data_IF_549527675407
#
_entry.id   IF_549527675407
#
_cell.length_a   1.000
_cell.length_b   1.000
_cell.length_c   1.000
_cell.angle_alpha   90.00
_cell.angle_beta   90.00
_cell.angle_gamma   90.00
#
_symmetry.space_group_name_H-M   'P 1'
#
loop_
_entity.id
_entity.type
_entity.pdbx_description
1 polymer ?
#
# COMPACT_ATOMS: atom_id res chain seq x y z
N UNK A 1 -12.15 -17.38 -14.72
CA UNK A 1 -10.68 -17.20 -14.22
C UNK A 1 -9.62 -16.54 -14.42
N UNK A 2 -8.67 -16.47 -14.18
CA UNK A 2 -7.46 -15.36 -14.34
C UNK A 2 -7.28 -15.88 -16.09
N UNK A 3 -6.92 -14.75 -17.09
CA UNK A 3 -5.98 -14.77 -17.93
C UNK A 3 -4.84 -15.99 -17.90
N UNK A 4 -4.16 -16.47 -19.09
CA UNK A 4 -2.75 -16.87 -18.58
C UNK A 4 -1.90 -15.73 -18.86
N UNK A 5 -0.87 -15.49 -18.08
CA UNK A 5 0.49 -14.77 -18.73
C UNK A 5 1.45 -15.56 -18.08
N UNK A 6 2.62 -15.36 -19.07
CA UNK A 6 3.74 -15.86 -19.39
C UNK A 6 4.71 -14.97 -19.17
N UNK A 7 5.76 -14.92 -18.36
CA UNK A 7 6.87 -14.08 -18.37
C UNK A 7 8.18 -14.02 -17.34
N UNK A 8 8.78 -13.30 -17.28
CA UNK A 8 9.65 -12.92 -15.98
C UNK A 8 9.22 -12.10 -15.18
N UNK A 9 9.79 -13.07 -14.13
CA UNK A 9 9.23 -12.13 -12.78
C UNK A 9 10.37 -12.24 -11.91
N UNK A 10 10.75 -10.97 -11.17
CA UNK A 10 11.64 -11.07 -9.94
C UNK A 10 10.22 -11.86 -8.80
N UNK A 11 11.09 -12.73 -7.79
CA UNK A 11 10.06 -12.85 -6.79
C UNK A 11 10.91 -12.65 -5.50
N UNK A 12 10.68 -11.69 -4.36
CA UNK A 12 11.29 -11.19 -2.95
C UNK A 12 10.30 -11.79 -2.27
N UNK A 13 10.79 -11.77 -1.10
CA UNK A 13 10.18 -11.91 0.69
C UNK A 13 9.68 -10.87 0.80
N UNK A 14 8.61 -10.29 0.89
CA UNK A 14 8.46 -9.17 2.02
C UNK A 14 7.56 -9.20 3.30
N UNK A 15 7.62 -8.07 4.23
CA UNK A 15 7.01 -7.98 4.88
C UNK A 15 7.91 -8.33 6.21
N UNK A 16 8.09 -7.74 7.43
CA UNK A 16 8.67 -7.07 8.37
C UNK A 16 8.79 -8.53 9.78
N UNK A 17 7.50 -8.62 10.57
CA UNK A 17 7.03 -9.54 11.27
C UNK A 17 6.45 -11.04 10.48
N UNK A 18 5.85 -10.60 9.28
CA UNK A 18 5.38 -11.93 8.58
C UNK A 18 6.07 -12.73 7.58
N UNK A 19 7.42 -12.06 7.66
CA UNK A 19 8.71 -12.62 7.08
C UNK A 19 9.26 -14.02 8.05
N UNK A 20 8.57 -14.07 8.99
CA UNK A 20 9.01 -14.53 9.94
C UNK A 20 8.29 -15.77 10.59
N UNK A 21 6.97 -16.11 9.60
CA UNK A 21 5.90 -17.09 9.81
C UNK A 21 6.62 -18.28 8.98
N UNK A 22 5.95 -19.35 8.82
CA UNK A 22 6.25 -20.67 7.75
C UNK A 22 5.99 -20.32 6.34
N UNK A 23 4.61 -19.78 6.67
CA UNK A 23 3.86 -19.36 5.03
C UNK A 23 4.37 -17.89 5.16
N UNK A 24 5.06 -17.81 3.94
CA UNK A 24 6.05 -16.46 3.48
C UNK A 24 5.13 -15.78 2.56
N UNK A 25 4.73 -14.52 2.87
CA UNK A 25 4.41 -13.49 1.79
C UNK A 25 5.64 -13.06 0.55
N UNK A 26 5.06 -12.60 -0.66
CA UNK A 26 5.80 -12.23 -1.68
C UNK A 26 5.53 -11.14 -2.63
N UNK A 27 6.87 -10.39 -2.71
CA UNK A 27 6.41 -9.14 -3.77
C UNK A 27 7.00 -10.10 -5.04
N UNK A 28 5.76 -9.63 -5.98
CA UNK A 28 6.14 -9.96 -7.48
C UNK A 28 6.89 -8.71 -8.31
N UNK A 29 7.57 -8.93 -8.98
CA UNK A 29 8.07 -7.37 -9.65
C UNK A 29 8.27 -8.41 -11.45
N UNK A 30 6.91 -8.13 -12.22
CA UNK A 30 7.41 -8.83 -13.70
C UNK A 30 7.94 -7.80 -14.71
N UNK A 31 8.90 -8.23 -15.62
CA UNK A 31 9.82 -7.80 -16.40
C UNK A 31 9.13 -6.62 -17.35
N UNK A 32 7.68 -6.73 -17.63
CA UNK A 32 6.78 -6.10 -18.38
C UNK A 32 5.72 -5.39 -17.28
N UNK A 33 4.91 -4.60 -18.06
CA UNK A 33 3.48 -4.53 -17.37
C UNK A 33 2.86 -5.15 -17.89
N UNK A 34 1.74 -6.15 -17.08
CA UNK A 34 0.82 -7.04 -17.98
C UNK A 34 -0.08 -6.75 -16.34
N UNK A 35 -1.66 -7.34 -17.17
CA UNK A 35 -2.99 -7.49 -16.28
C UNK A 35 -2.29 -9.06 -15.73
N UNK A 36 -2.60 -8.95 -14.65
CA UNK A 36 -2.83 -10.68 -13.86
C UNK A 36 -4.24 -10.68 -13.03
N UNK A 37 -4.69 -11.61 -13.25
CA UNK A 37 -6.35 -12.04 -12.79
C UNK A 37 -6.59 -11.23 -12.36
N UNK A 38 -7.61 -10.15 -13.46
CA UNK A 38 -8.20 -8.80 -13.70
C UNK A 38 -7.90 -7.65 -12.54
N UNK A 39 -6.40 -7.67 -11.78
CA UNK A 39 -5.76 -6.40 -11.28
C UNK A 39 -5.05 -5.72 -12.26
N UNK A 40 -5.65 -4.33 -12.11
CA UNK A 40 -4.96 -3.09 -13.48
C UNK A 40 -3.92 -3.66 -13.82
N UNK A 41 -3.45 -3.38 -15.12
CA UNK A 41 -1.92 -3.67 -16.10
C UNK A 41 -0.73 -2.75 -14.62
N UNK A 42 -0.07 -3.56 -14.35
CA UNK A 42 1.33 -2.95 -13.49
C UNK A 42 2.42 -3.85 -13.79
N UNK A 43 3.18 -3.63 -12.96
CA UNK A 43 4.73 -4.54 -12.70
C UNK A 43 4.60 -5.44 -11.36
N UNK A 44 4.09 -4.70 -10.49
CA UNK A 44 4.14 -5.19 -9.33
C UNK A 44 2.93 -5.77 -8.68
N UNK A 45 2.97 -6.84 -7.93
CA UNK A 45 1.86 -6.77 -7.29
C UNK A 45 2.51 -7.97 -6.09
N UNK A 46 1.60 -8.20 -5.27
CA UNK A 46 2.07 -8.74 -3.80
C UNK A 46 1.00 -10.24 -3.70
N UNK A 47 1.62 -11.10 -2.99
CA UNK A 47 1.13 -12.53 -2.57
C UNK A 47 0.77 -12.59 -1.11
N UNK A 48 -0.25 -12.21 -0.35
CA UNK A 48 -0.17 -11.91 1.19
C UNK A 48 -0.44 -14.13 1.29
N UNK A 49 -0.16 -13.83 2.60
CA UNK A 49 0.20 -15.82 2.97
C UNK A 49 -1.04 -15.69 3.98
N UNK A 50 -1.61 -14.70 4.88
CA UNK A 50 -2.53 -15.08 5.09
C UNK A 50 -2.05 -16.23 6.25
N UNK A 51 -1.19 -16.16 6.54
CA UNK A 51 -0.53 -17.33 7.50
C UNK A 51 -1.29 -17.96 9.03
N UNK A 52 -1.81 -16.31 9.61
CA UNK A 52 -2.63 -15.78 10.99
C UNK A 52 -3.77 -16.63 10.67
N UNK A 53 -4.37 -16.24 9.61
CA UNK A 53 -5.89 -16.68 9.89
C UNK A 53 -5.98 -18.20 8.89
N UNK A 54 -6.61 -18.62 9.55
CA UNK A 54 -6.85 -20.35 9.63
C UNK A 54 -8.25 -20.12 8.41
N UNK A 55 -8.79 -19.15 8.46
CA UNK A 55 -9.96 -19.72 7.14
C UNK A 55 -9.29 -18.85 6.01
N UNK A 56 -8.36 -18.02 5.47
CA UNK A 56 -7.82 -17.66 4.53
C UNK A 56 -8.71 -16.18 4.08
N UNK A 57 -9.79 -15.85 4.63
CA UNK A 57 -10.58 -14.97 3.78
C UNK A 57 -10.59 -13.76 4.86
N UNK A 58 -10.36 -13.65 5.95
CA UNK A 58 -10.36 -12.33 6.44
C UNK A 58 -9.77 -10.63 5.68
N UNK A 59 -8.38 -11.10 5.09
CA UNK A 59 -8.19 -9.89 4.15
C UNK A 59 -9.20 -9.95 3.14
N UNK A 60 -9.53 -10.99 2.12
CA UNK A 60 -10.02 -11.00 1.40
C UNK A 60 -11.08 -10.55 1.38
N UNK A 61 -12.32 -10.53 2.50
CA UNK A 61 -13.78 -9.37 3.15
C UNK A 61 -13.17 -8.45 3.21
N UNK A 62 -12.20 -7.92 4.01
CA UNK A 62 -11.77 -6.55 4.29
C UNK A 62 -11.55 -5.65 2.95
N UNK A 63 -10.55 -6.25 1.99
CA UNK A 63 -10.56 -5.81 0.41
C UNK A 63 -11.81 -5.34 0.02
N UNK A 64 -12.72 -6.50 0.09
CA UNK A 64 -14.01 -6.29 -0.75
C UNK A 64 -15.36 -5.19 -0.45
N UNK A 65 -15.27 -5.52 0.93
CA UNK A 65 -15.47 -4.61 1.51
C UNK A 65 -14.91 -2.65 1.54
N UNK A 66 -13.48 -2.90 1.21
CA UNK A 66 -12.64 -1.34 0.94
C UNK A 66 -12.65 -1.48 -0.46
N UNK A 67 -13.06 -2.01 -0.98
CA UNK A 67 -13.26 -1.59 -2.35
C UNK A 67 -14.89 -0.33 -2.98
N UNK A 68 -15.66 -0.80 -2.27
CA UNK A 68 -16.59 0.60 -1.82
C UNK A 68 -15.73 1.94 -1.11
N UNK A 69 -14.89 2.45 -0.85
CA UNK A 69 -13.49 2.89 -0.41
C UNK A 69 -12.59 2.85 -1.62
N UNK A 70 -12.77 2.80 -2.59
CA UNK A 70 -11.41 2.17 -3.51
C UNK A 70 -10.23 1.89 -3.42
N UNK A 71 -10.22 0.61 -2.42
CA UNK A 71 -9.21 -0.22 -1.47
C UNK A 71 -8.14 -0.49 -2.84
N UNK A 72 -7.08 -1.42 -3.31
CA UNK A 72 -6.60 -2.29 -3.87
C UNK A 72 -7.10 -3.68 -4.16
N UNK A 73 -7.52 -3.82 -5.61
CA UNK A 73 -8.37 -5.26 -5.77
C UNK A 73 -7.44 -6.33 -5.55
N UNK A 74 -8.14 -7.66 -5.30
CA UNK A 74 -7.54 -8.77 -5.35
C UNK A 74 -7.74 -9.82 -5.34
N UNK A 75 -7.49 -10.95 -5.67
CA UNK A 75 -7.74 -12.59 -6.00
C UNK A 75 -7.04 -13.50 -4.84
N UNK A 76 -7.80 -14.19 -4.73
CA UNK A 76 -7.50 -15.53 -3.73
C UNK A 76 -6.78 -16.63 -5.26
N UNK A 77 -5.44 -17.06 -5.02
CA UNK A 77 -4.75 -17.90 -6.03
C UNK A 77 -3.82 -18.88 -5.25
N UNK A 78 -3.95 -19.62 -5.73
CA UNK A 78 -2.82 -21.12 -5.50
C UNK A 78 -1.61 -21.05 -6.18
N UNK A 79 -0.19 -21.36 -5.30
CA UNK A 79 1.02 -20.78 -5.14
C UNK A 79 1.35 -22.24 -5.82
N UNK A 80 2.11 -22.70 -6.56
CA UNK A 80 3.31 -22.98 -6.76
C UNK A 80 4.54 -22.50 -6.94
N UNK A 81 5.37 -23.05 -6.18
CA UNK A 81 6.98 -22.30 -6.30
C UNK A 81 7.75 -23.53 -6.24
N UNK A 82 8.33 -23.34 -7.43
CA UNK A 82 9.60 -24.60 -7.91
C UNK A 82 8.76 -25.75 -7.78
N UNK A 83 7.80 -25.88 -8.05
CA UNK A 83 6.96 -27.03 -8.34
C UNK A 83 6.48 -27.87 -7.18
N UNK A 84 6.75 -27.10 -5.87
CA UNK A 84 5.80 -27.20 -4.34
C UNK A 84 4.59 -25.98 -4.22
N UNK A 85 3.99 -27.40 -3.72
CA UNK A 85 2.28 -26.15 -3.74
C UNK A 85 3.03 -25.42 -2.37
N UNK A 86 2.18 -24.32 -2.39
CA UNK A 86 2.63 -23.34 -1.39
C UNK A 86 1.66 -23.03 -0.56
N UNK A 87 0.12 -23.77 -1.07
CA UNK A 87 -1.29 -23.11 -0.61
C UNK A 87 -1.68 -21.98 -1.61
N UNK A 88 -2.78 -21.60 -0.76
CA UNK A 88 -3.57 -20.30 -0.87
C UNK A 88 -3.45 -19.07 -0.33
N UNK A 89 -2.53 -18.35 -1.45
CA UNK A 89 -2.85 -16.93 -1.07
C UNK A 89 -3.55 -15.71 -1.85
N UNK A 90 -3.59 -14.66 -1.24
CA UNK A 90 -4.34 -13.36 -1.87
C UNK A 90 -3.56 -12.87 -2.38
N UNK A 91 -3.67 -12.32 -4.03
CA UNK A 91 -2.84 -11.62 -4.91
C UNK A 91 -3.64 -10.73 -5.08
N UNK A 92 -2.70 -8.87 -4.59
CA UNK A 92 -3.39 -8.05 -4.48
C UNK A 92 -2.09 -7.20 -5.35
N UNK A 93 -2.64 -5.91 -5.48
CA UNK A 93 -1.86 -4.68 -5.77
C UNK A 93 -0.56 -4.40 -5.02
N UNK A 94 0.39 -4.00 -5.44
CA UNK A 94 1.40 -3.19 -4.75
C UNK A 94 0.49 -1.63 -4.77
N UNK A 95 0.67 -1.56 -3.56
CA UNK A 95 0.16 0.25 -2.87
C UNK A 95 1.38 1.08 -3.79
N UNK A 96 1.57 2.17 -4.91
CA UNK A 96 2.18 2.72 -4.98
C UNK A 96 1.14 3.97 -5.97
N UNK A 97 1.83 5.19 -6.29
CA UNK A 97 1.60 6.22 -7.01
C UNK A 97 2.17 5.86 -8.56
N UNK A 98 0.46 5.37 -8.92
CA UNK A 98 0.79 5.33 -10.59
C UNK A 98 -0.49 4.83 -11.17
N UNK A 99 -0.54 5.38 -12.74
CA UNK A 99 -1.69 4.62 -13.51
C UNK A 99 -2.17 3.51 -13.00
N UNK A 100 -3.41 3.30 -12.93
CA UNK A 100 -3.81 1.79 -12.52
C UNK A 100 -3.58 1.56 -10.98
N UNK A 101 -3.55 2.31 -9.61
CA UNK A 101 -2.56 1.81 -8.98
C UNK A 101 -3.73 2.97 -8.28
N UNK A 102 -2.81 4.15 -7.29
CA UNK A 102 -3.22 5.10 -6.55
C UNK A 102 -2.69 6.06 -7.79
N UNK A 103 -3.67 6.65 -8.81
CA UNK A 103 -3.68 7.67 -9.74
C UNK A 103 -3.54 9.44 -9.02
N UNK A 104 -2.33 9.54 -8.94
CA UNK A 104 -2.00 10.68 -8.56
C UNK A 104 -1.00 11.27 -9.10
N UNK A 105 -0.80 12.94 -9.26
CA UNK A 105 -0.03 13.68 -9.94
C UNK A 105 0.91 13.21 -9.40
N UNK A 106 2.52 12.36 -9.88
CA UNK A 106 3.10 12.24 -9.11
C UNK A 106 4.29 13.57 -9.06
N UNK A 107 4.18 14.86 -10.01
CA UNK A 107 4.89 16.04 -9.63
C UNK A 107 4.20 16.84 -8.42
N UNK A 108 3.07 16.83 -7.99
CA UNK A 108 1.85 17.47 -7.15
C UNK A 108 1.49 16.70 -5.84
N UNK A 109 1.95 15.32 -5.79
CA UNK A 109 1.92 14.52 -4.66
C UNK A 109 2.33 13.78 -4.41
N UNK A 110 2.04 13.62 -2.71
CA UNK A 110 2.48 12.72 -1.95
C UNK A 110 2.13 11.50 -1.22
N UNK A 111 2.93 10.07 -1.01
CA UNK A 111 1.81 8.88 -0.52
C UNK A 111 3.10 9.12 0.75
N UNK A 112 1.99 9.02 1.88
CA UNK A 112 2.67 8.77 3.58
C UNK A 112 2.34 7.37 3.83
N UNK A 113 3.70 6.94 4.59
CA UNK A 113 3.07 5.87 5.39
C UNK A 113 3.23 5.73 7.18
N UNK A 114 2.67 5.63 7.68
CA UNK A 114 2.61 5.58 8.98
C UNK A 114 3.21 4.02 9.68
N UNK A 115 4.51 4.42 10.24
CA UNK A 115 5.45 3.31 10.26
C UNK A 115 6.28 3.62 11.70
N UNK A 116 6.72 2.32 12.36
CA UNK A 116 7.32 2.52 13.32
C UNK A 116 8.65 2.12 12.84
N UNK A 117 8.69 1.01 11.67
CA UNK A 117 9.93 0.63 11.53
C UNK A 117 10.72 1.59 10.70
N UNK A 118 11.40 2.69 11.24
CA UNK A 118 12.16 3.24 10.58
C UNK A 118 13.38 2.88 9.36
N UNK A 119 12.38 2.59 8.37
CA UNK A 119 13.48 2.12 7.37
C UNK A 119 14.66 3.41 6.67
N UNK A 120 15.03 3.34 5.36
CA UNK A 120 16.39 3.87 4.91
C UNK A 120 15.30 5.27 4.22
N UNK A 121 13.99 5.59 4.16
CA UNK A 121 13.43 6.65 3.59
C UNK A 121 13.45 7.75 4.10
N UNK A 122 12.95 8.78 3.17
CA UNK A 122 13.27 10.32 4.30
C UNK A 122 11.80 10.04 5.09
N UNK A 123 11.80 10.20 6.61
CA UNK A 123 11.15 10.22 7.58
C UNK A 123 11.30 11.61 8.69
N UNK A 124 10.22 11.80 9.50
CA UNK A 124 10.08 12.86 10.96
C UNK A 124 9.00 12.02 11.44
N UNK A 125 9.05 12.68 12.85
CA UNK A 125 8.13 12.37 13.76
C UNK A 125 7.04 13.84 13.48
N UNK A 126 5.65 13.46 13.24
CA UNK A 126 4.70 15.01 13.03
C UNK A 126 4.38 15.70 14.60
N UNK A 127 4.59 16.93 14.32
CA UNK A 127 4.12 17.68 15.44
C UNK A 127 3.56 17.90 16.40
N UNK A 128 1.90 17.77 16.02
CA UNK A 128 0.93 17.36 16.99
C UNK A 128 0.54 15.78 17.54
N UNK A 129 0.69 14.92 16.83
CA UNK A 129 0.64 13.61 17.41
C UNK A 129 2.09 12.63 17.79
N UNK A 130 3.04 13.15 17.16
CA UNK A 130 4.51 12.18 17.43
C UNK A 130 4.48 11.25 16.19
N UNK A 131 3.51 11.08 15.12
CA UNK A 131 3.40 10.21 14.53
C UNK A 131 4.50 9.71 13.82
N UNK A 132 5.01 8.90 13.45
CA UNK A 132 6.45 8.08 12.61
C UNK A 132 5.66 8.10 10.96
N UNK A 133 6.37 9.20 10.51
CA UNK A 133 6.01 9.30 9.00
C UNK A 133 7.10 9.31 8.23
N UNK A 134 7.31 8.42 7.55
CA UNK A 134 7.75 7.95 5.99
C UNK A 134 7.21 8.44 5.16
N UNK A 135 8.42 8.80 3.77
CA UNK A 135 7.74 8.90 2.37
C UNK A 135 7.77 7.99 2.17
N UNK A 136 6.24 7.48 1.05
CA UNK A 136 6.20 5.77 0.20
C UNK A 136 6.31 6.05 -1.22
N UNK A 137 6.33 7.03 -1.78
CA UNK A 137 6.19 7.40 -3.18
C UNK A 137 5.74 8.85 -3.17
N UNK A 138 6.17 9.65 -4.61
CA UNK A 138 7.29 9.35 -5.17
C UNK A 138 8.94 9.35 -4.14
N UNK A 139 10.13 9.08 -4.96
CA UNK A 139 11.50 9.86 -4.52
C UNK A 139 11.33 11.26 -4.67
N UNK A 140 11.68 11.58 -3.23
CA UNK A 140 11.82 13.36 -3.17
C UNK A 140 12.94 13.95 -2.76
N UNK A 141 13.47 15.03 -3.71
CA UNK A 141 14.63 16.15 -3.56
C UNK A 141 14.53 16.00 -2.10
N UNK A 142 15.64 16.50 -1.29
CA UNK A 142 15.56 17.67 0.09
C UNK A 142 14.47 18.44 0.40
N UNK A 143 14.17 19.39 -0.48
CA UNK A 143 13.18 20.74 -0.93
C UNK A 143 12.00 20.41 -0.71
N UNK A 144 11.35 19.19 -2.03
CA UNK A 144 10.25 18.78 -2.15
C UNK A 144 9.85 18.08 -0.26
N UNK A 145 10.75 17.42 0.05
CA UNK A 145 10.65 16.85 1.20
C UNK A 145 10.09 17.89 2.89
N UNK A 146 10.94 18.36 2.80
CA UNK A 146 11.16 19.81 3.71
C UNK A 146 9.71 20.53 3.66
N UNK A 147 9.03 20.56 1.73
CA UNK A 147 7.71 21.20 1.72
C UNK A 147 6.64 20.73 1.94
N UNK A 148 6.53 19.32 1.53
CA UNK A 148 5.20 17.97 2.18
C UNK A 148 5.30 17.44 3.62
N UNK A 149 6.65 17.73 4.40
CA UNK A 149 6.64 17.82 5.89
C UNK A 149 6.16 18.96 6.33
N UNK A 150 6.03 20.05 6.36
CA UNK A 150 5.28 21.39 6.26
C UNK A 150 4.20 21.32 6.56
N UNK A 151 3.29 20.06 4.83
CA UNK A 151 1.93 20.04 4.71
C UNK A 151 1.25 19.83 5.81
N UNK A 152 2.01 18.22 5.87
CA UNK A 152 1.55 17.21 6.66
C UNK A 152 1.50 17.56 8.30
N UNK A 153 2.03 18.46 8.66
CA UNK A 153 1.97 18.97 9.70
C UNK A 153 1.00 19.44 9.99
N UNK A 154 0.78 20.90 9.15
CA UNK A 154 0.23 21.84 9.03
C UNK A 154 -1.38 21.46 9.25
N UNK A 155 -1.80 20.06 7.92
CA UNK A 155 -2.95 19.10 8.52
C UNK A 155 -2.92 18.74 9.56
N UNK A 156 -1.82 18.06 10.09
CA UNK A 156 -2.34 17.19 11.65
C UNK A 156 -2.52 18.24 12.76
N UNK A 157 -1.98 19.30 12.84
CA UNK A 157 -1.93 20.52 13.71
C UNK A 157 -3.68 20.96 13.80
N UNK A 158 -4.19 21.05 12.41
CA UNK A 158 -5.85 21.54 12.17
C UNK A 158 -6.05 20.21 12.58
N UNK A 159 -6.00 19.29 12.32
CA UNK A 159 -6.97 17.94 12.51
C UNK A 159 -6.81 18.13 13.91
N UNK A 160 -5.94 18.09 14.64
CA UNK A 160 -5.79 18.18 16.00
C UNK A 160 -6.35 19.25 17.19
N UNK A 161 -7.37 20.45 16.40
CA UNK A 161 -7.85 21.28 16.83
C UNK A 161 -9.03 20.48 16.97
N UNK A 162 -10.22 20.99 17.76
CA UNK A 162 -11.52 20.72 18.28
C UNK A 162 -12.79 21.07 17.08
N UNK A 163 -13.34 20.76 16.46
CA UNK A 163 -14.00 21.00 15.18
C UNK A 163 -15.21 22.24 15.70
N UNK A 164 -15.01 22.70 16.93
CA UNK A 164 -15.76 24.14 17.36
C UNK A 164 -14.83 25.43 17.16
N UNK A 165 -13.84 24.87 16.82
CA UNK A 165 -13.73 26.34 16.60
C UNK A 165 -13.16 26.93 14.99
N UNK A 166 -14.56 26.51 14.79
CA UNK A 166 -14.76 27.24 13.02
C UNK A 166 -13.28 27.44 11.94
N UNK A 167 -12.58 26.23 12.39
CA UNK A 167 -11.19 25.50 10.93
C UNK A 167 -11.33 24.39 11.23
N UNK A 168 -12.45 24.09 10.18
CA UNK A 168 -12.42 22.44 9.93
C UNK A 168 -11.14 21.77 8.93
N UNK A 169 -10.85 20.22 9.32
CA UNK A 169 -10.43 19.99 8.60
C UNK A 169 -10.70 19.08 7.84
N UNK A 170 -12.31 19.35 7.74
CA UNK A 170 -12.73 18.73 6.60
C UNK A 170 -13.00 19.08 5.47
N UNK A 171 -12.39 20.82 5.20
CA UNK A 171 -11.75 21.69 3.93
C UNK A 171 -10.08 20.61 3.31
N UNK A 172 -9.44 20.30 4.18
CA UNK A 172 -8.54 19.38 3.82
C UNK A 172 -8.44 18.18 3.20
N UNK A 173 -9.55 17.32 3.49
CA UNK A 173 -9.53 16.22 2.82
C UNK A 173 -11.10 15.91 2.13
N UNK A 174 -10.62 14.57 1.25
CA UNK A 174 -11.70 13.84 0.60
C UNK A 174 -12.68 13.38 1.62
N UNK A 175 -13.75 13.50 1.64
CA UNK A 175 -14.54 13.21 2.72
C UNK A 175 -15.41 12.01 2.22
N UNK A 176 -15.01 11.88 0.92
CA UNK A 176 -16.42 11.01 -0.11
C UNK A 176 -15.23 9.39 -0.02
N UNK A 177 -13.52 9.77 0.10
CA UNK A 177 -12.74 8.44 0.25
C UNK A 177 -12.93 8.59 1.50
N UNK A 178 -13.09 8.81 2.89
CA UNK A 178 -12.89 8.43 4.45
C UNK A 178 -13.56 7.63 4.60
#
# INVERSE_FOLDING_TARGET
>A
GCEDYTGKTEVKGRGNSTWGYPKKPYRLKLNKKAEICGLGKAKNYVLLANHLDPTLMLNSVAFKIGRLLELPFTNPVDVVLNGIYKGSYLLTEQIEVKENRVDLDENNSVMWELDSYWDDEPKFKSTAFNLPVMVKDPDLTTEQFEYWKKDFNAFTTQFAKEPLEGNSYVDMIDIESV
#
